data_IF_811943192841
#
_entry.id   IF_811943192841
#
_cell.length_a   1.000
_cell.length_b   1.000
_cell.length_c   1.000
_cell.angle_alpha   90.00
_cell.angle_beta   90.00
_cell.angle_gamma   90.00
#
_symmetry.space_group_name_H-M   'P 1'
#
loop_
_entity.id
_entity.type
_entity.pdbx_description
1 polymer ?
#
# COMPACT_ATOMS: atom_id res chain seq x y z
N UNK A 1 16.20 -7.65 13.20
CA UNK A 1 15.35 -7.28 11.84
C UNK A 1 15.08 -8.84 11.39
N UNK A 2 13.60 -9.07 11.12
CA UNK A 2 13.48 -10.50 10.87
C UNK A 2 14.49 -10.47 9.55
N UNK A 3 14.34 -11.61 8.68
CA UNK A 3 15.25 -11.83 7.71
C UNK A 3 14.13 -11.33 6.41
N UNK A 4 14.32 -11.27 5.61
CA UNK A 4 13.67 -10.90 4.30
C UNK A 4 12.89 -11.62 3.90
N UNK A 5 11.77 -12.27 3.76
CA UNK A 5 11.46 -13.07 3.13
C UNK A 5 12.12 -13.32 1.52
N UNK A 6 12.14 -14.60 1.42
CA UNK A 6 13.15 -15.17 -0.08
C UNK A 6 12.34 -15.91 -0.57
N UNK A 7 10.48 -15.44 -0.66
CA UNK A 7 9.56 -16.09 -1.78
C UNK A 7 9.42 -15.51 -2.66
N UNK A 8 9.29 -16.09 -4.12
CA UNK A 8 9.38 -15.79 -5.05
C UNK A 8 7.80 -15.35 -5.27
N UNK A 9 7.36 -14.50 -4.90
CA UNK A 9 5.78 -14.35 -4.97
C UNK A 9 5.22 -14.29 -6.68
N UNK A 10 5.97 -14.67 -7.57
CA UNK A 10 5.82 -14.67 -9.14
C UNK A 10 4.73 -16.20 -8.93
N UNK A 11 5.94 -17.07 -8.43
CA UNK A 11 5.60 -18.71 -8.72
C UNK A 11 4.94 -19.15 -7.51
N UNK A 12 5.11 -18.64 -6.39
CA UNK A 12 4.55 -19.18 -5.19
C UNK A 12 3.18 -19.39 -5.62
N UNK A 13 3.11 -20.76 -4.38
CA UNK A 13 1.14 -21.31 -4.37
C UNK A 13 0.71 -20.15 -2.86
N UNK A 14 -0.48 -20.65 -3.07
CA UNK A 14 -1.22 -20.00 -1.77
C UNK A 14 -1.03 -20.57 -0.71
N UNK A 15 -0.44 -21.88 -0.51
CA UNK A 15 -0.40 -21.92 0.94
C UNK A 15 1.69 -21.71 1.23
N UNK A 16 2.24 -21.76 0.62
CA UNK A 16 3.83 -21.25 0.60
C UNK A 16 3.60 -19.76 1.07
N UNK A 17 2.96 -18.85 0.68
CA UNK A 17 2.61 -17.80 0.59
C UNK A 17 1.73 -17.36 1.79
N UNK A 18 0.87 -18.20 2.59
CA UNK A 18 0.24 -17.70 3.91
C UNK A 18 1.47 -18.56 4.82
N UNK A 19 2.50 -19.75 4.70
CA UNK A 19 3.54 -19.76 5.38
C UNK A 19 4.32 -19.25 5.37
N UNK A 20 4.63 -18.20 4.77
CA UNK A 20 5.27 -17.18 4.79
C UNK A 20 5.31 -16.42 5.30
N UNK A 21 4.17 -15.54 5.53
CA UNK A 21 3.58 -14.32 5.98
C UNK A 21 3.16 -14.54 7.57
N UNK A 22 3.00 -15.95 7.56
CA UNK A 22 2.44 -16.28 8.96
C UNK A 22 4.16 -16.51 9.86
N UNK A 23 5.20 -16.35 9.20
CA UNK A 23 6.21 -16.40 10.27
C UNK A 23 6.58 -15.18 10.12
N UNK A 24 6.15 -13.76 9.39
CA UNK A 24 6.25 -12.68 9.86
C UNK A 24 6.16 -12.07 11.01
N UNK A 25 6.86 -11.36 11.44
CA UNK A 25 6.44 -10.38 12.41
C UNK A 25 7.03 -9.09 12.57
N UNK A 26 6.26 -7.57 12.85
CA UNK A 26 6.90 -6.41 12.59
C UNK A 26 8.25 -6.13 14.07
N UNK A 27 8.41 -5.08 14.26
CA UNK A 27 9.71 -4.90 14.83
C UNK A 27 9.47 -5.08 16.44
N UNK A 28 8.29 -5.07 16.49
CA UNK A 28 7.69 -5.44 17.83
C UNK A 28 7.74 -6.76 18.67
N UNK A 29 7.69 -7.97 17.13
CA UNK A 29 6.92 -9.23 17.47
C UNK A 29 5.54 -9.48 17.61
N UNK A 30 4.86 -8.77 16.76
CA UNK A 30 3.47 -8.29 15.99
C UNK A 30 3.47 -9.26 14.94
N UNK A 31 2.36 -10.35 15.09
CA UNK A 31 2.07 -11.21 13.76
C UNK A 31 1.25 -9.89 12.65
N UNK A 32 0.68 -10.27 11.79
CA UNK A 32 -0.33 -9.81 10.95
C UNK A 32 -1.88 -9.90 11.23
N UNK A 33 -2.33 -9.09 11.33
CA UNK A 33 -3.72 -8.85 11.85
C UNK A 33 -4.72 -10.24 11.07
N UNK A 34 -5.08 -11.11 11.87
CA UNK A 34 -6.10 -11.95 11.44
C UNK A 34 -7.40 -11.78 10.07
N UNK A 35 -7.35 -10.79 10.48
CA UNK A 35 -8.68 -10.30 9.43
C UNK A 35 -8.56 -10.02 8.43
N UNK A 36 -6.79 -9.53 8.03
CA UNK A 36 -6.71 -8.85 6.75
C UNK A 36 -5.47 -9.61 6.03
N UNK A 37 -4.44 -10.79 7.08
CA UNK A 37 -3.92 -11.21 6.50
C UNK A 37 -3.53 -11.95 5.21
N UNK A 38 -5.45 -12.35 4.83
CA UNK A 38 -5.64 -13.34 3.73
C UNK A 38 -5.22 -11.98 2.61
N UNK A 39 -5.90 -10.72 2.60
CA UNK A 39 -6.06 -9.48 1.32
C UNK A 39 -4.36 -9.31 1.38
N UNK A 40 -3.24 -9.57 2.52
CA UNK A 40 -2.09 -9.40 2.82
C UNK A 40 -1.44 -10.20 1.97
N UNK A 41 -1.98 -11.78 1.80
CA UNK A 41 -1.34 -13.35 0.71
C UNK A 41 -1.33 -12.48 -0.81
N UNK A 42 -3.14 -12.15 -1.03
CA UNK A 42 -3.10 -12.05 -2.44
C UNK A 42 -3.02 -10.74 -3.44
N UNK A 43 -2.88 -10.19 -2.50
CA UNK A 43 -1.85 -8.58 -3.09
C UNK A 43 -0.66 -9.09 -3.06
N UNK A 44 0.19 -9.70 -2.34
CA UNK A 44 1.79 -10.22 -2.87
C UNK A 44 2.12 -11.36 -3.60
N UNK A 45 0.72 -12.47 -4.13
CA UNK A 45 0.68 -12.82 -4.95
C UNK A 45 0.21 -12.37 -6.37
N UNK A 46 -0.42 -11.36 -6.33
CA UNK A 46 -1.05 -10.82 -7.37
C UNK A 46 0.22 -10.16 -7.80
N UNK A 47 1.31 -9.73 -7.34
CA UNK A 47 2.71 -8.79 -7.78
C UNK A 47 2.25 -7.31 -7.36
N UNK A 48 1.76 -7.37 -5.80
CA UNK A 48 1.47 -5.74 -5.08
C UNK A 48 2.45 -6.08 -3.98
N UNK A 49 3.12 -5.71 -4.02
CA UNK A 49 4.34 -6.03 -2.67
C UNK A 49 4.04 -4.97 -1.25
N UNK A 50 3.48 -5.81 -0.26
CA UNK A 50 2.93 -4.99 0.66
C UNK A 50 3.94 -4.83 1.85
N UNK A 51 3.72 -3.76 3.00
CA UNK A 51 4.89 -3.16 3.58
C UNK A 51 4.47 -3.24 4.97
N UNK A 52 3.31 -2.99 5.11
CA UNK A 52 2.18 -2.85 6.52
C UNK A 52 0.44 -3.07 6.31
N UNK A 53 0.02 -3.49 7.16
CA UNK A 53 -1.41 -3.62 7.10
C UNK A 53 -2.03 -3.11 8.77
N UNK A 54 -3.32 -3.79 8.80
CA UNK A 54 -3.98 -3.09 10.21
C UNK A 54 -5.24 -3.40 9.69
N UNK A 55 -6.17 -4.34 10.78
CA UNK A 55 -7.60 -4.89 10.22
C UNK A 55 -8.23 -3.49 10.53
N UNK A 56 -7.98 -2.95 11.69
CA UNK A 56 -8.59 -0.94 12.06
C UNK A 56 -8.92 -2.14 13.83
N UNK A 57 -8.77 -1.17 14.32
CA UNK A 57 -9.15 -1.63 16.00
C UNK A 57 -9.69 -0.12 16.70
N UNK A 58 -10.63 -0.30 17.88
CA UNK A 58 -10.92 0.78 18.53
C UNK A 58 -10.43 1.24 19.70
N UNK A 59 -9.17 0.24 20.15
CA UNK A 59 -8.50 0.77 21.18
C UNK A 59 -7.25 0.87 20.82
N UNK A 60 -6.49 0.91 19.65
CA UNK A 60 -5.36 1.37 19.29
C UNK A 60 -5.20 1.37 18.00
N UNK A 61 -4.46 2.09 17.42
CA UNK A 61 -4.19 2.46 16.00
C UNK A 61 -5.43 3.49 15.28
N UNK A 62 -5.37 3.41 13.64
CA UNK A 62 -6.55 3.83 13.02
C UNK A 62 -7.79 2.66 13.18
N UNK A 63 -9.20 3.21 13.08
CA UNK A 63 -10.73 2.61 13.58
C UNK A 63 -10.85 2.36 11.94
N UNK A 64 -9.77 1.54 10.87
CA UNK A 64 -10.21 1.10 9.59
C UNK A 64 -9.05 0.46 9.50
N UNK A 65 -9.37 -1.13 8.45
CA UNK A 65 -8.62 -1.52 7.63
C UNK A 65 -7.81 -1.26 6.81
N UNK A 66 -6.68 -1.41 6.35
CA UNK A 66 -6.22 -0.87 5.32
C UNK A 66 -4.50 -1.90 5.36
N UNK A 67 -4.51 -1.18 4.05
CA UNK A 67 -3.00 -2.35 3.51
C UNK A 67 -2.09 -1.04 2.57
N UNK A 68 -1.09 -0.74 3.00
CA UNK A 68 0.49 -0.39 2.37
C UNK A 68 0.85 -1.19 1.33
N UNK A 69 0.99 -0.69 -0.02
CA UNK A 69 2.00 -1.13 -0.96
C UNK A 69 2.87 -0.56 -1.30
N UNK A 70 3.95 -0.91 -2.22
CA UNK A 70 5.24 -0.43 -2.04
C UNK A 70 5.69 -0.57 -3.55
N UNK A 71 5.97 0.28 -4.57
CA UNK A 71 6.70 0.32 -5.48
C UNK A 71 8.31 0.35 -5.20
N UNK A 72 9.25 -0.49 -4.73
CA UNK A 72 10.53 -0.42 -4.55
C UNK A 72 11.26 0.49 -4.63
N UNK A 73 11.23 -0.10 -6.10
CA UNK A 73 12.38 1.17 -7.65
C UNK A 73 11.99 2.75 -7.14
N UNK A 74 10.40 3.14 -6.92
CA UNK A 74 10.38 4.15 -6.89
C UNK A 74 10.42 5.00 -6.04
N UNK A 75 10.24 4.52 -4.74
CA UNK A 75 10.38 4.63 -3.91
C UNK A 75 11.69 4.66 -3.38
N UNK A 76 12.42 3.72 -3.38
CA UNK A 76 14.02 4.25 -3.33
C UNK A 76 14.84 5.35 -4.49
N UNK A 77 14.25 5.72 -5.24
CA UNK A 77 14.60 6.86 -6.17
C UNK A 77 14.31 8.09 -5.21
N UNK A 78 12.36 8.27 -4.94
CA UNK A 78 12.21 9.36 -3.79
C UNK A 78 13.01 9.49 -3.04
N UNK A 79 13.11 8.36 -1.83
CA UNK A 79 14.08 8.51 -0.44
C UNK A 79 15.37 9.05 -1.21
N UNK A 80 15.90 8.99 -1.92
CA UNK A 80 16.99 9.09 -1.94
C UNK A 80 17.46 10.79 -2.19
N UNK A 81 16.73 11.14 -3.10
CA UNK A 81 16.39 12.87 -3.45
C UNK A 81 16.02 13.38 -2.39
N UNK A 82 14.74 12.76 -1.31
CA UNK A 82 14.49 13.56 -0.12
C UNK A 82 15.66 13.30 0.46
N UNK A 83 16.33 12.96 0.81
CA UNK A 83 17.80 13.21 1.72
C UNK A 83 18.26 13.72 1.38
N UNK A 84 18.99 14.11 0.09
CA UNK A 84 19.36 15.34 -0.57
C UNK A 84 19.14 16.68 -0.34
N UNK A 85 17.14 16.57 -0.28
CA UNK A 85 16.88 18.02 0.09
C UNK A 85 17.03 18.57 1.89
N UNK A 86 17.02 16.97 2.23
CA UNK A 86 17.12 17.48 3.92
C UNK A 86 18.75 17.54 4.20
N UNK A 87 19.47 16.92 3.61
CA UNK A 87 20.64 17.41 4.05
C UNK A 87 21.23 18.93 3.47
N UNK A 88 20.98 19.22 2.51
CA UNK A 88 20.78 21.05 2.14
C UNK A 88 19.96 21.81 2.82
N UNK A 89 19.00 21.85 2.92
CA UNK A 89 18.35 22.45 4.30
C UNK A 89 18.54 22.58 5.73
N UNK A 90 19.21 21.38 6.12
CA UNK A 90 20.14 21.23 7.76
C UNK A 90 21.73 22.51 7.16
N UNK A 91 22.20 21.77 6.24
CA UNK A 91 23.46 22.56 6.26
C UNK A 91 23.21 24.24 5.95
N UNK A 92 21.93 24.70 4.83
CA UNK A 92 21.23 25.97 5.06
C UNK A 92 20.98 26.55 6.21
N UNK A 93 20.25 25.84 7.36
CA UNK A 93 20.19 25.98 8.34
C UNK A 93 20.74 26.35 9.28
N UNK A 94 21.99 26.04 9.49
CA UNK A 94 23.33 25.75 10.31
C UNK A 94 24.28 27.11 9.53
N UNK A 95 24.30 27.11 8.36
CA UNK A 95 25.56 28.07 8.05
C UNK A 95 24.52 29.47 7.76
N UNK A 96 23.55 29.65 7.59
CA UNK A 96 22.80 30.62 7.12
C UNK A 96 23.66 31.72 6.00
N UNK A 97 24.24 30.41 5.19
CA UNK A 97 25.13 31.50 4.00
C UNK A 97 23.79 31.22 2.69
N UNK A 98 24.09 32.73 2.08
CA UNK A 98 22.57 32.78 1.11
C UNK A 98 23.15 31.68 -0.12
N UNK A 99 24.67 30.94 -0.38
CA UNK A 99 24.64 30.07 -1.44
C UNK A 99 24.28 28.52 -0.94
N UNK A 100 24.18 28.42 0.12
CA UNK A 100 23.53 27.00 0.51
C UNK A 100 22.02 26.88 0.64
N UNK A 101 21.40 28.48 1.30
CA UNK A 101 20.00 28.47 1.03
C UNK A 101 19.64 28.05 -0.01
N UNK A 102 20.00 28.97 -1.86
CA UNK A 102 19.54 28.85 -2.88
C UNK A 102 20.00 27.67 -3.38
N UNK A 103 21.25 26.66 -2.73
CA UNK A 103 20.83 24.97 -2.78
C UNK A 103 19.83 24.51 -2.16
N UNK A 104 19.42 24.46 -1.30
CA UNK A 104 18.52 24.07 -0.81
C UNK A 104 17.08 24.42 -1.54
N UNK A 105 17.19 25.40 -2.29
CA UNK A 105 15.98 25.63 -2.86
C UNK A 105 15.67 25.11 -4.00
N UNK A 106 16.60 25.08 -4.71
CA UNK A 106 17.14 24.50 -6.00
C UNK A 106 16.98 22.63 -5.85
N UNK A 107 17.38 22.19 -5.21
CA UNK A 107 16.94 20.72 -4.70
C UNK A 107 15.39 20.34 -4.72
N UNK A 108 15.01 21.31 -3.46
CA UNK A 108 13.52 21.22 -3.60
C UNK A 108 12.59 21.04 -4.89
N UNK A 109 12.81 22.22 -5.39
CA UNK A 109 12.43 22.11 -6.90
C UNK A 109 12.76 21.54 -7.76
N UNK A 110 14.02 20.66 -7.61
CA UNK A 110 14.06 19.74 -8.99
C UNK A 110 13.50 18.64 -8.48
N UNK A 111 13.37 17.77 -6.97
CA UNK A 111 12.57 17.04 -6.48
C UNK A 111 11.22 17.15 -6.95
N UNK A 112 11.07 18.33 -6.92
CA UNK A 112 8.95 18.99 -7.40
C UNK A 112 8.85 18.39 -8.74
N UNK A 113 9.83 18.74 -9.60
CA UNK A 113 9.90 18.69 -11.05
C UNK A 113 9.99 16.86 -11.14
N UNK A 114 10.88 16.54 -10.34
CA UNK A 114 10.56 14.61 -10.55
C UNK A 114 9.27 14.12 -9.95
N UNK A 115 8.73 14.84 -9.19
CA UNK A 115 7.38 13.94 -8.75
C UNK A 115 6.58 14.15 -9.68
N UNK A 116 6.29 15.09 -10.16
CA UNK A 116 5.82 15.47 -11.02
C UNK A 116 5.82 14.71 -12.13
N UNK A 117 6.97 14.61 -12.63
CA UNK A 117 7.46 13.37 -14.05
C UNK A 117 6.50 11.45 -13.43
N UNK A 118 7.38 11.50 -12.15
CA UNK A 118 6.94 10.03 -11.55
C UNK A 118 5.61 9.83 -11.49
N UNK A 119 4.90 11.08 -11.33
CA UNK A 119 3.49 10.67 -11.39
C UNK A 119 3.09 10.02 -12.77
N UNK A 120 3.51 10.07 -13.85
CA UNK A 120 3.71 9.48 -14.96
C UNK A 120 4.19 8.12 -15.48
N UNK A 121 4.92 7.44 -14.40
CA UNK A 121 5.71 6.39 -14.36
C UNK A 121 4.94 5.42 -12.60
N UNK A 122 3.81 5.84 -12.16
CA UNK A 122 3.27 4.72 -11.32
C UNK A 122 2.54 3.90 -12.02
N UNK A 123 3.11 3.00 -12.49
CA UNK A 123 1.91 1.89 -13.28
C UNK A 123 1.80 1.03 -12.03
N UNK A 124 2.58 0.68 -10.93
CA UNK A 124 2.01 -0.34 -9.39
C UNK A 124 0.51 0.72 -9.22
N UNK A 125 0.44 1.45 -9.29
CA UNK A 125 -0.74 3.07 -8.62
C UNK A 125 -1.55 2.87 -10.07
N UNK A 126 -1.90 2.53 -10.25
CA UNK A 126 -2.72 2.38 -12.14
C UNK A 126 -2.96 1.26 -11.81
N UNK A 127 -2.32 0.34 -11.56
CA UNK A 127 -2.99 -0.98 -11.61
C UNK A 127 -3.69 -1.56 -10.45
N UNK A 128 -3.66 -0.78 -9.59
CA UNK A 128 -4.42 -1.20 -7.98
C UNK A 128 -5.32 -0.64 -8.49
N UNK A 129 -5.63 0.80 -8.96
CA UNK A 129 -6.66 1.82 -9.37
C UNK A 129 -7.58 0.77 -10.07
N UNK A 130 -7.00 0.15 -11.45
CA UNK A 130 -7.70 -0.23 -11.77
C UNK A 130 -8.32 -1.78 -11.05
N UNK A 131 -7.54 -3.18 -10.44
CA UNK A 131 -8.35 -3.58 -9.75
C UNK A 131 -9.56 -3.23 -8.48
N UNK A 132 -9.11 -2.45 -7.94
CA UNK A 132 -10.69 -1.67 -7.54
C UNK A 132 -12.01 -0.97 -8.18
N UNK A 133 -11.24 -0.75 -9.32
CA UNK A 133 -12.21 -0.35 -10.24
C UNK A 133 -13.29 -1.50 -10.50
N UNK A 134 -12.08 -2.47 -11.47
CA UNK A 134 -13.33 -3.69 -11.60
C UNK A 134 -13.59 -4.46 -10.77
N UNK A 135 -13.49 -4.46 -9.01
CA UNK A 135 -14.47 -4.92 -7.94
C UNK A 135 -15.28 -3.75 -8.02
N UNK A 136 -15.49 -3.04 -8.13
CA UNK A 136 -16.78 -2.06 -8.01
C UNK A 136 -17.21 -1.77 -8.76
N UNK A 137 -17.11 -2.22 -10.23
CA UNK A 137 -17.95 -2.70 -11.49
C UNK A 137 -19.09 -3.60 -11.21
N UNK A 138 -18.68 -4.82 -10.62
CA UNK A 138 -18.91 -5.71 -10.30
C UNK A 138 -19.83 -6.22 -9.07
N UNK A 139 -19.22 -5.31 -8.18
CA UNK A 139 -19.65 -5.35 -6.89
C UNK A 139 -19.97 -3.55 -6.59
N UNK A 140 -21.10 -2.78 -6.66
CA UNK A 140 -21.26 -1.19 -6.45
C UNK A 140 -21.06 -1.08 -4.79
N UNK A 141 -20.26 -0.09 -4.12
CA UNK A 141 -20.41 0.30 -3.02
C UNK A 141 -21.86 0.42 -2.47
N UNK A 142 -22.43 -0.23 -0.89
CA UNK A 142 -23.18 -0.47 -0.51
C UNK A 142 -23.57 1.15 0.42
N UNK A 143 -22.30 1.31 0.50
CA UNK A 143 -22.02 2.95 1.73
C UNK A 143 -20.79 3.75 0.69
N UNK A 144 -20.86 4.91 0.30
CA UNK A 144 -19.84 5.15 -0.17
C UNK A 144 -18.51 5.76 0.63
N UNK A 145 -18.91 5.65 1.90
CA UNK A 145 -18.04 6.06 3.13
C UNK A 145 -16.79 5.01 3.26
N UNK A 146 -17.23 3.75 2.96
CA UNK A 146 -16.74 2.64 2.83
C UNK A 146 -15.67 2.36 1.67
N UNK A 147 -16.00 2.65 0.93
CA UNK A 147 -15.73 2.54 -0.37
C UNK A 147 -14.28 2.81 -0.16
N UNK A 148 -13.12 1.71 -0.93
CA UNK A 148 -11.99 1.80 -0.81
C UNK A 148 -11.08 2.25 -1.89
N UNK A 149 -10.19 3.50 -1.29
CA UNK A 149 -9.38 4.09 -2.38
C UNK A 149 -7.76 4.20 -2.13
N UNK A 150 -7.35 4.09 -2.98
CA UNK A 150 -5.74 3.93 -2.80
C UNK A 150 -5.08 5.24 -3.07
N UNK A 151 -4.83 6.18 -2.14
CA UNK A 151 -4.26 6.93 -1.00
C UNK A 151 -2.96 6.99 -1.72
N UNK A 152 -2.24 8.27 -2.06
CA UNK A 152 -0.61 7.95 -2.24
C UNK A 152 0.14 9.04 -1.11
N UNK A 153 1.12 8.69 -0.51
CA UNK A 153 1.76 9.00 0.59
C UNK A 153 2.86 10.08 -0.04
N UNK A 154 3.57 9.08 -0.70
CA UNK A 154 4.67 9.83 -1.49
C UNK A 154 4.96 9.16 -3.04
N UNK A 155 5.98 9.71 -3.80
CA UNK A 155 6.26 8.34 -4.94
C UNK A 155 6.57 6.96 -4.87
N UNK A 156 5.64 6.09 -5.45
CA UNK A 156 6.29 4.40 -4.57
C UNK A 156 5.80 4.31 -3.62
N UNK A 157 4.91 4.87 -2.95
CA UNK A 157 4.19 4.23 -1.46
C UNK A 157 2.81 4.66 -1.49
N UNK A 158 1.40 3.77 -1.93
CA UNK A 158 0.66 3.71 -1.77
C UNK A 158 0.01 3.04 -0.52
N UNK A 159 -1.65 3.44 -0.16
CA UNK A 159 -2.20 2.54 1.14
C UNK A 159 -3.87 2.33 0.46
N UNK A 160 -4.16 1.50 0.27
CA UNK A 160 -5.67 0.81 0.24
C UNK A 160 -6.28 1.48 1.63
N UNK A 161 -7.47 2.41 1.64
CA UNK A 161 -7.81 2.10 2.59
C UNK A 161 -9.80 2.70 2.58
N UNK A 162 -10.48 3.03 3.68
CA UNK A 162 -12.00 3.56 3.23
C UNK A 162 -11.57 5.17 2.83
N UNK A 163 -12.64 5.69 2.28
CA UNK A 163 -12.70 6.98 2.35
C UNK A 163 -13.19 7.60 3.65
N UNK A 164 -14.26 7.36 4.91
CA UNK A 164 -13.98 7.71 5.74
C UNK A 164 -12.65 7.77 6.44
N UNK A 165 -11.32 7.39 6.51
CA UNK A 165 -10.32 7.43 6.95
C UNK A 165 -9.59 8.90 6.74
N UNK A 166 -10.38 9.55 5.97
CA UNK A 166 -9.77 11.58 5.49
C UNK A 166 -10.08 11.80 6.67
N UNK A 167 -11.86 11.64 7.72
CA UNK A 167 -12.77 12.40 7.82
C UNK A 167 -13.27 11.42 8.75
N UNK A 168 -12.78 11.05 10.00
CA UNK A 168 -12.92 9.67 10.25
C UNK A 168 -14.66 10.09 11.35
N UNK A 169 -15.43 9.01 11.39
CA UNK A 169 -16.58 9.19 11.69
C UNK A 169 -16.39 9.63 13.26
N UNK A 170 -17.70 10.63 13.91
CA UNK A 170 -17.69 10.72 15.05
C UNK A 170 -17.80 9.15 15.92
N UNK A 171 -17.06 9.66 17.13
CA UNK A 171 -17.03 8.49 18.34
C UNK A 171 -18.14 7.25 18.52
N UNK A 172 -19.52 7.53 18.29
CA UNK A 172 -20.62 7.04 18.54
C UNK A 172 -21.14 6.14 17.25
N UNK A 173 -19.92 6.37 15.91
CA UNK A 173 -20.08 5.87 15.07
C UNK A 173 -18.33 4.80 14.58
N UNK A 174 -18.00 5.47 14.97
CA UNK A 174 -16.51 4.57 15.03
C UNK A 174 -17.12 2.75 14.94
N UNK A 175 -17.42 2.30 15.94
CA UNK A 175 -17.64 0.62 15.81
C UNK A 175 -18.15 0.29 14.63
N UNK A 176 -19.39 0.94 14.10
CA UNK A 176 -20.39 0.17 13.19
C UNK A 176 -19.70 0.69 11.63
N UNK A 177 -18.31 1.98 11.68
CA UNK A 177 -17.54 1.89 10.61
C UNK A 177 -16.62 1.06 10.14
N UNK A 178 -16.04 0.98 11.57
CA UNK A 178 -14.57 -0.14 11.19
C UNK A 178 -15.80 -1.38 11.02
N UNK A 179 -16.60 -1.94 12.12
CA UNK A 179 -17.05 -3.36 10.88
C UNK A 179 -17.64 -2.86 9.06
N UNK A 180 -18.08 -1.93 8.65
CA UNK A 180 -18.29 -1.94 7.72
C UNK A 180 -17.00 -1.25 6.94
N UNK A 181 -16.11 -1.07 7.23
CA UNK A 181 -14.40 -1.11 6.59
C UNK A 181 -14.32 -2.37 6.68
N UNK A 182 -14.44 -3.09 7.56
CA UNK A 182 -13.71 -4.56 7.38
C UNK A 182 -14.67 -5.66 6.67
N UNK A 183 -15.86 -4.97 6.30
CA UNK A 183 -16.66 -5.81 5.59
C UNK A 183 -16.31 -5.15 4.05
N UNK A 184 -16.27 -4.51 4.04
CA UNK A 184 -15.80 -4.23 2.59
C UNK A 184 -14.40 -4.55 1.83
N UNK A 185 -12.90 -4.42 2.79
CA UNK A 185 -12.19 -5.19 3.02
C UNK A 185 -12.20 -6.28 2.73
N UNK A 186 -13.12 -7.37 3.43
CA UNK A 186 -13.14 -8.63 3.23
C UNK A 186 -13.98 -8.82 1.88
N UNK A 187 -14.51 -8.16 1.46
CA UNK A 187 -15.43 -8.06 -0.42
C UNK A 187 -14.28 -8.00 -0.72
N UNK A 188 -13.33 -6.85 -1.02
CA UNK A 188 -12.32 -6.94 -2.34
C UNK A 188 -11.65 -7.95 -1.53
N UNK A 189 -11.23 -8.63 -0.59
CA UNK A 189 -9.95 -9.79 -0.70
C UNK A 189 -10.75 -11.22 -1.52
N UNK A 190 -12.18 -11.73 -1.21
CA UNK A 190 -12.69 -12.48 -2.42
C UNK A 190 -12.65 -12.41 -3.64
N UNK A 191 -12.85 -11.26 -4.29
CA UNK A 191 -12.37 -10.33 -5.51
C UNK A 191 -10.93 -10.88 -5.93
N UNK A 192 -10.01 -10.80 -4.77
CA UNK A 192 -8.37 -10.41 -4.68
C UNK A 192 -8.65 -12.37 -5.53
N UNK A 193 -9.22 -13.02 -4.52
CA UNK A 193 -8.94 -14.42 -4.48
C UNK A 193 -9.44 -14.86 -6.25
N UNK A 194 -10.87 -14.53 -6.29
CA UNK A 194 -11.30 -14.94 -8.22
C UNK A 194 -10.30 -14.50 -8.81
N UNK A 195 -9.93 -13.28 -8.92
CA UNK A 195 -8.67 -12.29 -9.32
C UNK A 195 -7.55 -13.98 -10.03
N UNK A 196 -6.76 -13.82 -8.93
CA UNK A 196 -5.76 -14.84 -8.48
C UNK A 196 -5.62 -16.27 -9.32
N UNK A 197 -7.12 -16.57 -8.95
CA UNK A 197 -7.37 -18.05 -9.51
C UNK A 197 -7.20 -17.71 -10.67
N UNK A 198 -8.14 -17.24 -11.64
CA UNK A 198 -8.67 -16.88 -12.97
C UNK A 198 -6.88 -16.64 -13.48
N UNK A 199 -6.19 -15.89 -13.14
CA UNK A 199 -4.76 -15.43 -13.32
C UNK A 199 -4.02 -16.97 -13.63
N UNK A 200 -4.39 -17.82 -12.37
CA UNK A 200 -3.38 -19.52 -12.33
C UNK A 200 -4.05 -20.47 -13.31
N UNK A 201 -5.52 -20.41 -13.38
CA UNK A 201 -5.96 -20.73 -14.47
C UNK A 201 -5.27 -20.99 -16.20
N UNK A 202 -5.56 -19.65 -16.62
CA UNK A 202 -5.04 -18.97 -17.73
C UNK A 202 -3.35 -19.42 -18.26
N UNK A 203 -2.66 -19.13 -17.25
CA UNK A 203 -1.43 -19.42 -17.30
C UNK A 203 -1.19 -21.65 -17.17
N UNK A 204 -2.15 -21.95 -16.55
CA UNK A 204 -2.00 -23.45 -16.83
C UNK A 204 -2.10 -24.13 -18.06
N UNK A 205 -3.83 -23.53 -18.81
CA UNK A 205 -3.79 -23.12 -19.85
C UNK A 205 -2.82 -23.37 -21.04
N UNK A 206 -2.05 -21.70 -21.20
CA UNK A 206 -1.38 -21.75 -21.94
C UNK A 206 0.13 -22.06 -22.00
N UNK A 207 0.58 -22.79 -20.73
CA UNK A 207 1.55 -23.74 -20.89
C UNK A 207 1.59 -25.64 -21.27
N UNK A 208 0.40 -25.94 -21.91
CA UNK A 208 -0.20 -26.96 -22.39
C UNK A 208 0.18 -26.84 -23.71
N UNK A 209 1.04 -27.95 -24.53
CA UNK A 209 2.14 -27.92 -26.10
C UNK A 209 0.92 -28.07 -26.35
#
# INVERSE_FOLDING_TARGET
MPAPLTLDWTSASWQEACEALARLTDALGTPIDPGIVETVVLLNLLGFPTVQSCEGHLDHGPPYPWVTVVDRALQQRFLQQWQQVCQFQEQAHRSGHPADVDRSYRALAELQVAQAQWKQEETLRARLIELLDAFYDQQPCRCPATRLLVQRHHPGLYRIRPVYATDPPPEALRASYLERGQEEMRAWTRSLRQCWERQRAAHAQSSLP
#
